data_IF_358577197758
#
_entry.id   IF_358577197758
#
_cell.length_a   1.000
_cell.length_b   1.000
_cell.length_c   1.000
_cell.angle_alpha   90.00
_cell.angle_beta   90.00
_cell.angle_gamma   90.00
#
_symmetry.space_group_name_H-M   'P 1'
#
loop_
_entity.id
_entity.type
_entity.pdbx_description
1 polymer ?
#
# COMPACT_ATOMS: atom_id res chain seq x y z
N UNK A 1 14.96 15.63 7.25
CA UNK A 1 16.02 15.17 6.46
C UNK A 1 16.09 14.17 5.90
N UNK A 2 16.33 13.62 5.22
CA UNK A 2 16.51 11.78 3.94
C UNK A 2 17.50 11.94 3.55
N UNK A 3 18.28 10.53 4.00
CA UNK A 3 19.36 10.59 2.59
C UNK A 3 18.87 9.35 1.54
N UNK A 4 18.84 10.21 0.49
CA UNK A 4 18.44 9.90 -0.87
C UNK A 4 19.77 8.54 -1.20
N UNK A 5 19.18 7.19 -1.12
CA UNK A 5 20.58 6.11 -1.79
C UNK A 5 21.51 6.53 -2.58
N UNK A 6 22.76 5.80 -2.69
CA UNK A 6 23.98 6.16 -3.33
C UNK A 6 23.68 5.18 -4.27
N UNK A 7 22.71 4.50 -4.58
CA UNK A 7 22.40 2.90 -6.03
C UNK A 7 22.22 4.40 -7.08
N UNK A 8 22.69 4.42 -8.42
CA UNK A 8 22.50 5.03 -9.39
C UNK A 8 21.08 4.14 -9.94
N UNK A 9 21.35 2.80 -10.30
CA UNK A 9 20.33 1.58 -10.47
C UNK A 9 19.19 1.73 -9.83
N UNK A 10 18.81 2.21 -8.67
CA UNK A 10 17.54 2.51 -7.87
C UNK A 10 17.09 3.81 -8.17
N UNK A 11 17.82 4.38 -8.15
CA UNK A 11 17.66 5.86 -8.87
C UNK A 11 16.75 6.25 -10.10
N UNK A 12 17.71 5.40 -11.40
CA UNK A 12 17.06 5.52 -12.06
C UNK A 12 15.56 4.77 -12.29
N UNK A 13 15.45 3.59 -11.25
CA UNK A 13 14.15 3.09 -11.48
C UNK A 13 13.22 3.89 -11.36
N UNK A 14 13.14 4.73 -10.11
CA UNK A 14 12.67 5.21 -8.94
C UNK A 14 11.91 6.37 -9.87
N UNK A 15 13.13 7.09 -11.10
CA UNK A 15 12.68 8.24 -11.15
C UNK A 15 11.38 7.74 -12.67
N UNK A 16 11.71 6.61 -13.35
CA UNK A 16 11.22 6.08 -14.54
C UNK A 16 9.77 5.75 -13.87
N UNK A 17 9.52 5.24 -12.94
CA UNK A 17 8.65 4.66 -12.12
C UNK A 17 8.83 4.80 -10.58
N UNK A 18 7.83 5.73 -10.37
CA UNK A 18 8.17 6.56 -8.52
C UNK A 18 6.74 5.49 -7.90
N UNK A 19 6.32 4.48 -7.63
CA UNK A 19 6.04 3.82 -7.44
C UNK A 19 6.25 1.89 -7.39
N UNK A 20 5.37 1.03 -6.89
CA UNK A 20 5.90 -0.34 -6.90
C UNK A 20 4.53 -0.90 -7.33
N UNK A 21 4.44 -2.47 -7.63
CA UNK A 21 3.31 -3.03 -7.84
C UNK A 21 2.51 -2.66 -8.77
N UNK A 22 1.07 -2.79 -9.46
CA UNK A 22 0.45 -2.20 -10.16
C UNK A 22 1.00 -0.68 -10.67
N UNK A 23 0.35 -0.40 -12.29
CA UNK A 23 0.23 1.01 -11.72
C UNK A 23 -1.16 2.02 -10.79
N UNK A 24 -0.73 2.85 -10.40
CA UNK A 24 -1.65 3.76 -9.54
C UNK A 24 -3.06 3.33 -10.08
N UNK A 25 -3.00 3.89 -12.22
CA UNK A 25 -4.37 4.12 -12.53
C UNK A 25 -5.31 2.75 -12.45
N UNK A 26 -4.49 1.90 -12.37
CA UNK A 26 -5.39 -0.12 -12.87
C UNK A 26 -5.30 -0.15 -11.06
N UNK A 27 -4.70 0.13 -9.85
CA UNK A 27 -4.68 -0.35 -8.86
C UNK A 27 -6.21 0.17 -8.23
N UNK A 28 -7.13 -1.36 -7.38
CA UNK A 28 -8.06 -1.18 -6.65
C UNK A 28 -7.82 -0.72 -5.08
N UNK A 29 -6.28 -1.29 -4.68
CA UNK A 29 -5.85 -0.93 -3.61
C UNK A 29 -4.35 -0.53 -3.17
N UNK A 30 -4.42 0.92 -2.82
CA UNK A 30 -3.13 1.79 -3.12
C UNK A 30 -2.80 2.11 -1.32
N UNK A 31 -1.49 1.99 -1.18
CA UNK A 31 -0.91 1.81 0.04
C UNK A 31 -0.29 2.80 -0.11
N UNK A 32 -0.39 3.96 0.77
CA UNK A 32 0.75 5.38 0.45
C UNK A 32 1.36 5.09 1.69
N UNK A 33 3.38 5.24 1.47
CA UNK A 33 3.56 4.92 2.46
C UNK A 33 4.71 6.06 2.45
N UNK A 34 5.96 6.48 3.55
CA UNK A 34 6.96 7.72 3.96
C UNK A 34 8.01 7.96 2.71
N UNK A 35 8.77 6.54 2.64
CA UNK A 35 9.81 6.28 2.05
C UNK A 35 10.11 4.87 1.57
N UNK A 36 10.65 4.91 0.65
CA UNK A 36 11.15 3.23 -0.15
C UNK A 36 12.75 3.37 0.60
N UNK A 37 12.91 2.38 1.27
CA UNK A 37 14.00 2.80 2.70
C UNK A 37 14.87 0.94 1.78
N UNK A 38 16.14 1.31 1.20
CA UNK A 38 16.59 0.06 1.33
C UNK A 38 18.15 -0.11 1.86
N UNK A 39 18.83 -0.73 2.01
CA UNK A 39 20.22 -1.03 2.96
C UNK A 39 21.23 0.13 2.00
N UNK A 40 22.10 0.51 2.56
CA UNK A 40 23.14 1.38 1.62
C UNK A 40 24.00 0.54 0.45
N UNK A 41 24.16 -0.80 0.94
CA UNK A 41 24.89 -1.32 0.23
C UNK A 41 24.07 -2.95 -0.37
N UNK A 42 22.64 -2.40 -0.82
CA UNK A 42 22.08 -3.41 -0.83
C UNK A 42 22.19 -4.22 -2.61
N UNK A 43 23.01 -3.29 -3.81
CA UNK A 43 23.72 -4.09 -4.92
C UNK A 43 25.00 -4.67 -4.54
N UNK A 44 25.24 -4.92 -3.37
CA UNK A 44 26.59 -5.84 -3.32
C UNK A 44 25.66 -7.54 -2.07
N UNK A 45 24.01 -7.29 -2.80
CA UNK A 45 23.56 -8.70 -2.04
C UNK A 45 23.00 -8.80 -3.28
N UNK A 46 23.33 -10.64 -2.42
CA UNK A 46 22.90 -11.58 -3.37
C UNK A 46 21.23 -11.19 -4.15
N UNK A 47 19.99 -10.93 -2.91
CA UNK A 47 18.62 -10.59 -3.70
C UNK A 47 18.88 -8.83 -4.18
N UNK A 48 19.97 -8.40 -4.79
CA UNK A 48 19.54 -7.24 -5.69
C UNK A 48 19.01 -7.31 -7.21
N UNK A 49 19.47 -8.65 -7.81
CA UNK A 49 18.73 -8.53 -8.79
C UNK A 49 17.13 -8.74 -8.89
N UNK A 50 16.72 -9.59 -7.79
CA UNK A 50 15.21 -9.97 -7.63
C UNK A 50 14.76 -8.54 -7.16
N UNK A 51 15.42 -7.46 -6.78
CA UNK A 51 14.74 -5.99 -6.14
C UNK A 51 14.49 -5.64 -7.28
N UNK A 52 15.83 -5.61 -8.60
CA UNK A 52 15.85 -4.77 -9.79
C UNK A 52 14.60 -5.34 -10.78
N UNK A 53 14.19 -6.90 -10.64
CA UNK A 53 13.12 -7.20 -11.06
C UNK A 53 12.17 -6.84 -10.75
N UNK A 54 11.60 -6.85 -9.46
CA UNK A 54 10.27 -6.19 -8.85
C UNK A 54 10.07 -4.84 -9.28
N UNK A 55 11.08 -3.87 -9.26
CA UNK A 55 11.00 -2.16 -9.48
C UNK A 55 10.61 -2.24 -11.07
N UNK A 56 11.24 -3.58 -11.45
CA UNK A 56 10.75 -3.02 -13.30
C UNK A 56 9.34 -3.30 -13.25
N UNK A 57 9.13 -4.64 -13.00
CA UNK A 57 7.94 -5.35 -13.25
C UNK A 57 7.53 -6.19 -11.83
N UNK A 58 6.73 -5.00 -10.60
CA UNK A 58 5.86 -5.59 -9.57
C UNK A 58 4.86 -6.78 -9.86
N UNK A 59 4.34 -6.52 -10.62
CA UNK A 59 2.96 -7.65 -10.96
C UNK A 59 3.89 -8.72 -12.04
N UNK A 60 4.49 -8.99 -12.18
CA UNK A 60 5.35 -10.13 -13.12
C UNK A 60 5.95 -10.40 -11.82
N UNK A 61 6.53 -9.79 -11.63
CA UNK A 61 7.19 -10.51 -10.38
C UNK A 61 6.48 -11.05 -9.52
N UNK A 62 5.76 -10.84 -8.61
CA UNK A 62 4.50 -11.30 -7.32
C UNK A 62 4.06 -12.49 -8.44
N UNK A 63 3.82 -12.36 -9.68
CA UNK A 63 3.03 -13.74 -10.25
C UNK A 63 4.11 -14.99 -10.29
N UNK A 64 5.12 -14.62 -10.84
CA UNK A 64 6.33 -15.73 -10.94
C UNK A 64 6.87 -16.28 -9.69
N UNK A 65 7.04 -15.70 -8.69
CA UNK A 65 7.62 -16.07 -7.43
C UNK A 65 6.83 -16.20 -5.98
N UNK A 66 5.42 -16.26 -6.69
CA UNK A 66 4.51 -16.33 -5.68
C UNK A 66 4.31 -15.54 -4.31
N UNK A 67 5.58 -14.47 -4.02
CA UNK A 67 5.41 -13.86 -3.22
C UNK A 67 5.43 -12.13 -3.74
N UNK A 68 5.28 -11.14 -2.95
CA UNK A 68 4.12 -9.76 -3.04
C UNK A 68 5.90 -8.64 -3.09
N UNK A 69 6.78 -9.04 -2.35
CA UNK A 69 7.56 -8.78 -2.59
C UNK A 69 9.42 -9.18 -2.45
N UNK A 70 10.30 -8.84 -2.78
CA UNK A 70 11.62 -9.68 -3.35
C UNK A 70 12.30 -9.95 -1.30
N UNK A 71 12.10 -9.35 -0.54
CA UNK A 71 12.07 -9.34 1.08
C UNK A 71 11.85 -10.45 1.36
N UNK A 72 10.66 -11.33 0.88
CA UNK A 72 9.81 -12.10 1.19
C UNK A 72 10.60 -13.65 0.87
N UNK A 73 11.56 -14.02 -0.31
CA UNK A 73 12.29 -14.79 -0.81
C UNK A 73 13.15 -15.55 0.05
N UNK A 74 12.82 -16.53 0.33
CA UNK A 74 14.08 -17.49 1.26
C UNK A 74 15.60 -16.93 1.54
N UNK A 75 16.07 -16.65 0.44
CA UNK A 75 17.60 -15.99 0.18
C UNK A 75 17.42 -14.80 1.20
N UNK A 76 16.43 -13.81 1.54
CA UNK A 76 16.84 -12.45 1.77
C UNK A 76 16.84 -12.75 2.98
N UNK A 77 18.40 -12.33 3.56
CA UNK A 77 18.30 -11.88 4.95
C UNK A 77 18.15 -10.68 5.96
N UNK A 78 18.11 -9.55 4.71
CA UNK A 78 18.23 -8.24 5.39
C UNK A 78 17.25 -7.46 6.17
N UNK A 79 16.40 -6.34 6.27
CA UNK A 79 15.64 -5.65 6.97
C UNK A 79 14.82 -5.66 6.14
N UNK A 80 13.82 -5.06 6.56
CA UNK A 80 12.83 -4.71 5.84
C UNK A 80 11.54 -5.84 6.23
N UNK A 81 12.21 -7.34 5.83
CA UNK A 81 11.28 -7.93 5.51
C UNK A 81 10.21 -8.47 7.02
N UNK A 82 10.09 -7.84 8.13
CA UNK A 82 8.74 -7.83 8.99
C UNK A 82 8.07 -6.84 8.55
N UNK A 83 7.80 -6.09 7.66
CA UNK A 83 7.25 -5.28 6.80
C UNK A 83 6.11 -5.85 6.19
N UNK A 84 7.22 -6.26 4.79
CA UNK A 84 6.53 -6.81 4.06
C UNK A 84 5.46 -8.22 4.14
N UNK A 85 6.27 -9.69 5.58
CA UNK A 85 5.52 -10.33 5.84
C UNK A 85 4.28 -10.06 6.85
N UNK A 86 4.00 -8.93 7.84
CA UNK A 86 3.04 -8.41 7.46
C UNK A 86 1.75 -8.00 6.53
N UNK A 87 2.66 -7.89 5.41
CA UNK A 87 1.54 -7.25 4.40
C UNK A 87 1.05 -8.35 4.08
N UNK A 88 2.02 -9.57 3.96
CA UNK A 88 1.48 -10.62 3.19
C UNK A 88 0.16 -11.38 3.98
N UNK A 89 -0.17 -11.04 5.53
CA UNK A 89 -1.14 -11.68 5.91
C UNK A 89 -2.24 -11.49 5.75
N UNK A 90 -2.08 -9.96 5.01
CA UNK A 90 -3.63 -9.44 4.39
C UNK A 90 -4.05 -10.88 3.16
N UNK A 91 -3.71 -11.51 2.90
CA UNK A 91 -3.92 -12.72 2.39
C UNK A 91 -4.12 -12.70 0.75
N UNK A 92 -3.43 -11.33 0.30
CA UNK A 92 -3.41 -11.10 -0.87
C UNK A 92 -3.13 -12.42 -2.03
N UNK A 93 -3.65 -12.91 -2.87
CA UNK A 93 -2.87 -13.64 -3.86
C UNK A 93 -2.05 -13.54 -5.02
N UNK A 94 -1.12 -14.34 -5.79
CA UNK A 94 -0.72 -13.46 -6.76
C UNK A 94 -1.90 -13.00 -8.56
N UNK A 95 -3.12 -13.53 -8.00
CA UNK A 95 -4.24 -13.30 -9.18
C UNK A 95 -4.00 -11.63 -8.40
N UNK A 96 -4.39 -11.01 -7.36
CA UNK A 96 -4.09 -9.87 -7.09
C UNK A 96 -3.34 -8.69 -7.28
N UNK A 97 -2.13 -8.98 -7.95
CA UNK A 97 -0.99 -8.30 -8.28
C UNK A 97 -1.17 -6.93 -8.73
N UNK A 98 -2.06 -7.29 -10.05
CA UNK A 98 -2.34 -6.17 -10.50
C UNK A 98 -3.46 -5.51 -10.20
N UNK A 99 -3.62 -5.33 -9.04
CA UNK A 99 -4.57 -4.46 -8.53
C UNK A 99 -3.88 -4.02 -7.03
N UNK A 100 -2.96 -3.85 -6.78
CA UNK A 100 -2.15 -3.59 -5.52
C UNK A 100 -0.81 -2.32 -6.16
N UNK A 101 -0.94 -1.31 -5.50
CA UNK A 101 0.20 -0.63 -5.65
C UNK A 101 0.19 0.08 -4.37
N UNK A 102 1.83 0.55 -4.73
CA UNK A 102 2.45 1.23 -3.06
C UNK A 102 3.16 2.14 -4.09
N UNK A 103 2.85 3.79 -3.08
CA UNK A 103 3.60 4.79 -3.67
C UNK A 103 4.16 5.26 -2.24
N UNK A 104 5.15 6.38 -2.23
CA UNK A 104 5.40 6.66 -1.16
C UNK A 104 5.75 8.34 -1.16
N UNK A 105 6.03 9.05 0.01
CA UNK A 105 5.48 10.79 -0.63
C UNK A 105 6.78 11.04 -0.58
N UNK A 106 8.22 10.30 -0.57
CA UNK A 106 9.53 10.47 -0.57
C UNK A 106 9.60 9.71 -2.19
N UNK A 107 9.88 10.73 -3.53
CA UNK A 107 9.80 10.10 -4.60
C UNK A 107 11.32 9.19 -5.12
N UNK A 108 12.04 9.19 -4.72
CA UNK A 108 13.57 8.29 -4.34
C UNK A 108 13.52 7.42 -3.36
N UNK A 109 14.32 6.63 -4.02
CA UNK A 109 14.70 5.64 -2.61
C UNK A 109 15.85 6.24 -1.88
N UNK A 110 15.38 5.44 -0.19
CA UNK A 110 16.15 6.28 0.54
C UNK A 110 17.10 5.15 1.32
N UNK A 111 18.07 5.69 2.61
CA UNK A 111 18.41 4.49 3.19
C UNK A 111 18.97 5.35 4.14
N UNK A 112 18.77 4.45 5.91
CA UNK A 112 18.91 4.61 7.08
C UNK A 112 17.43 5.02 7.38
N UNK A 113 18.04 5.80 8.71
CA UNK A 113 16.48 6.37 9.70
C UNK A 113 16.30 7.88 9.05
N UNK A 114 14.79 8.32 8.50
CA UNK A 114 14.18 9.34 7.39
C UNK A 114 13.78 10.12 8.61
N UNK A 115 14.11 11.40 9.25
CA UNK A 115 12.87 12.12 10.23
C UNK A 115 12.51 13.02 8.64
N UNK A 116 11.69 12.79 7.94
CA UNK A 116 10.75 13.63 7.19
C UNK A 116 10.11 14.61 7.67
N UNK A 117 10.09 15.87 6.79
CA UNK A 117 9.46 17.14 7.14
C UNK A 117 8.91 17.50 5.97
N UNK A 118 7.88 18.35 6.13
CA UNK A 118 6.85 19.03 4.57
C UNK A 118 8.14 19.35 3.62
N UNK A 119 9.21 20.36 3.96
CA UNK A 119 10.36 20.62 3.50
C UNK A 119 11.25 19.04 2.53
N UNK A 120 11.09 18.21 2.57
CA UNK A 120 11.51 16.99 1.84
C UNK A 120 10.82 16.68 0.96
N UNK A 121 9.50 16.84 0.70
CA UNK A 121 8.46 16.58 -0.36
C UNK A 121 8.67 17.33 -1.36
N UNK A 122 8.89 16.69 -2.28
CA UNK A 122 9.04 17.33 -4.04
C UNK A 122 7.34 17.50 -4.34
N UNK A 123 6.93 18.70 -4.51
CA UNK A 123 5.35 18.95 -5.34
C UNK A 123 5.01 18.49 -6.08
N UNK A 124 5.84 17.84 -7.57
CA UNK A 124 5.26 17.50 -8.49
C UNK A 124 4.98 16.11 -8.32
N UNK A 125 5.74 15.20 -7.50
CA UNK A 125 5.50 14.55 -6.99
C UNK A 125 3.79 13.87 -6.32
N UNK A 126 3.91 14.82 -5.25
CA UNK A 126 2.59 14.98 -4.60
C UNK A 126 1.18 14.97 -4.85
N UNK A 127 1.37 16.18 -6.52
CA UNK A 127 0.58 16.19 -7.12
C UNK A 127 0.39 14.40 -7.96
N UNK A 128 1.43 14.21 -8.69
CA UNK A 128 1.25 12.40 -8.56
C UNK A 128 0.22 11.54 -7.70
N UNK A 129 0.78 11.95 -6.18
CA UNK A 129 0.37 11.00 -5.00
C UNK A 129 -1.39 11.35 -5.39
N UNK A 130 -1.22 12.44 -4.93
CA UNK A 130 -2.93 13.04 -5.02
C UNK A 130 -3.98 12.26 -6.31
N UNK A 131 -2.88 12.74 -7.76
CA UNK A 131 -4.01 12.22 -8.95
C UNK A 131 -4.23 11.05 -8.22
N UNK A 132 -3.47 9.77 -8.36
CA UNK A 132 -3.38 8.63 -7.83
C UNK A 132 -4.44 8.28 -7.10
N UNK A 133 -4.63 8.66 -5.93
CA UNK A 133 -6.00 8.78 -4.68
C UNK A 133 -7.24 9.27 -5.48
N UNK A 134 -6.99 10.31 -6.07
CA UNK A 134 -8.24 10.76 -7.25
C UNK A 134 -9.34 10.11 -7.82
N UNK A 135 -8.05 9.60 -8.53
CA UNK A 135 -8.49 8.82 -10.53
C UNK A 135 -9.21 8.17 -10.39
N UNK A 136 -9.66 7.05 -9.72
CA UNK A 136 -10.58 5.69 -10.12
C UNK A 136 -11.23 5.59 -8.59
N UNK A 137 -12.09 5.18 -8.34
CA UNK A 137 -12.76 4.16 -6.95
C UNK A 137 -11.58 3.54 -6.50
N UNK A 138 -11.55 3.42 -5.38
CA UNK A 138 -10.53 2.36 -4.89
C UNK A 138 -10.35 2.63 -3.28
N UNK A 139 -9.85 1.91 -2.50
CA UNK A 139 -9.45 1.93 -1.26
C UNK A 139 -7.86 1.90 -1.05
N UNK A 140 -7.37 3.45 -0.40
CA UNK A 140 -6.17 3.75 -0.08
C UNK A 140 -6.12 3.42 1.24
N UNK A 141 -4.59 3.06 1.61
CA UNK A 141 -4.33 2.76 3.62
C UNK A 141 -3.29 3.70 3.46
N UNK A 142 -3.66 4.84 4.46
CA UNK A 142 -2.38 5.80 5.32
C UNK A 142 -2.26 5.15 6.59
N UNK A 143 -1.17 4.84 6.86
CA UNK A 143 -1.10 5.03 8.57
C UNK A 143 -0.51 6.29 9.31
N UNK A 144 -0.96 6.48 10.56
CA UNK A 144 -0.71 8.00 10.94
C UNK A 144 0.66 9.12 10.84
N UNK A 145 1.28 8.49 10.62
CA UNK A 145 3.05 9.12 10.17
C UNK A 145 2.84 9.90 8.75
N UNK A 146 2.58 8.88 7.71
CA UNK A 146 1.91 9.23 6.51
C UNK A 146 0.59 10.46 6.54
N UNK A 147 -0.32 10.00 7.13
CA UNK A 147 -1.48 11.25 6.96
C UNK A 147 -0.69 12.69 7.59
N UNK A 148 0.01 12.42 9.04
CA UNK A 148 0.45 13.36 9.38
C UNK A 148 1.01 14.27 8.66
N UNK A 149 1.86 13.68 7.76
CA UNK A 149 2.88 14.41 6.43
C UNK A 149 2.25 15.00 5.67
N UNK A 150 1.29 14.19 5.11
CA UNK A 150 0.33 14.29 3.88
C UNK A 150 -0.17 16.14 4.41
N UNK A 151 -0.60 15.97 5.46
CA UNK A 151 -1.63 17.02 6.47
C UNK A 151 -0.40 18.58 6.30
N UNK A 152 0.69 17.78 6.57
CA UNK A 152 1.48 19.30 7.06
C UNK A 152 2.07 19.79 5.83
N UNK A 153 2.36 19.08 4.93
CA UNK A 153 2.71 19.26 3.65
C UNK A 153 1.16 21.17 2.65
N UNK A 154 0.50 20.48 3.41
CA UNK A 154 -0.77 21.77 3.01
C UNK A 154 -1.08 21.05 1.55
N UNK A 155 -1.02 20.21 1.21
CA UNK A 155 -1.45 19.62 -0.50
C UNK A 155 -2.37 18.66 -0.63
N UNK A 156 -2.39 18.56 0.64
CA UNK A 156 -3.76 17.63 0.94
C UNK A 156 -5.01 18.19 1.97
N UNK A 157 -5.56 18.90 1.30
CA UNK A 157 -6.77 19.93 2.31
C UNK A 157 -7.82 19.05 2.85
N UNK A 158 -8.07 17.99 2.12
CA UNK A 158 -9.86 16.91 1.96
C UNK A 158 -9.16 16.12 3.11
N UNK A 159 -7.42 15.89 3.96
CA UNK A 159 -7.25 15.15 4.51
C UNK A 159 -7.58 14.99 6.09
N UNK A 160 -8.34 14.85 6.55
CA UNK A 160 -9.14 15.34 8.22
C UNK A 160 -7.80 15.99 9.34
N UNK A 161 -7.96 16.01 10.48
CA UNK A 161 -7.08 15.77 11.94
C UNK A 161 -7.55 14.91 12.43
N UNK A 162 -8.56 14.18 12.42
CA UNK A 162 -8.63 12.80 13.26
C UNK A 162 -9.60 11.78 11.69
N UNK A 163 -9.34 10.65 12.10
CA UNK A 163 -10.30 9.53 11.14
C UNK A 163 -11.38 9.10 12.07
N UNK A 164 -12.86 8.89 11.34
CA UNK A 164 -13.66 8.12 11.89
C UNK A 164 -13.68 7.01 12.55
N UNK A 165 -14.70 6.73 13.53
CA UNK A 165 -14.37 5.71 14.69
C UNK A 165 -15.04 4.52 14.00
N UNK A 166 -15.30 3.89 12.85
CA UNK A 166 -15.28 2.88 12.25
C UNK A 166 -13.96 1.82 12.76
N UNK A 167 -14.54 0.15 12.75
CA UNK A 167 -13.96 -0.86 13.42
C UNK A 167 -14.10 -1.90 12.24
N UNK A 168 -13.12 -2.92 11.92
CA UNK A 168 -11.23 -2.82 12.65
C UNK A 168 -10.66 -0.94 11.39
N UNK A 169 -11.48 -1.43 10.87
CA UNK A 169 -10.48 -0.09 9.45
C UNK A 169 -11.30 1.68 9.90
N UNK A 170 -10.60 1.99 10.80
CA UNK A 170 -11.35 3.94 10.54
C UNK A 170 -10.84 4.26 9.21
N UNK A 171 -12.17 5.32 9.02
CA UNK A 171 -12.33 6.24 7.58
C UNK A 171 -11.28 7.15 7.86
N UNK A 172 -10.50 7.84 6.88
CA UNK A 172 -9.97 8.92 7.38
C UNK A 172 -11.16 10.31 6.17
N UNK A 173 -10.93 9.59 4.87
CA UNK A 173 -12.26 9.77 4.39
C UNK A 173 -12.73 9.31 3.28
N UNK A 174 -13.85 9.76 2.30
CA UNK A 174 -15.08 8.95 1.37
C UNK A 174 -14.89 10.00 0.07
N UNK A 175 -14.49 10.02 -0.76
CA UNK A 175 -15.38 10.48 -2.22
C UNK A 175 -15.10 10.37 -3.68
N UNK A 176 -15.65 10.20 -4.43
CA UNK A 176 -16.03 9.61 -5.79
C UNK A 176 -15.61 8.19 -6.13
N UNK A 177 -16.36 7.27 -5.20
CA UNK A 177 -16.04 5.49 -4.72
C UNK A 177 -14.88 5.51 -4.41
N UNK A 178 -13.87 6.54 -3.79
CA UNK A 178 -12.66 6.25 -2.84
C UNK A 178 -12.90 5.77 -1.64
N UNK A 179 -12.53 5.03 -1.21
CA UNK A 179 -12.40 4.87 0.60
C UNK A 179 -10.51 5.49 1.25
N UNK A 180 -10.77 6.19 1.47
CA UNK A 180 -9.27 6.60 2.30
C UNK A 180 -9.21 5.82 3.67
N UNK A 181 -8.72 4.72 4.21
CA UNK A 181 -8.49 4.24 5.19
C UNK A 181 -7.46 4.89 6.48
N UNK A 182 -7.54 4.36 7.55
CA UNK A 182 -6.09 4.46 8.50
C UNK A 182 -6.02 2.80 8.76
N UNK A 183 -4.60 2.61 8.69
CA UNK A 183 -3.96 1.19 9.30
C UNK A 183 -2.95 1.41 10.05
N UNK A 184 -2.65 0.46 11.15
CA UNK A 184 -1.45 0.28 11.57
C UNK A 184 -0.22 0.20 10.55
N UNK A 185 0.95 1.10 10.70
CA UNK A 185 2.20 0.80 9.66
C UNK A 185 2.31 -0.46 9.89
N UNK A 186 2.78 -1.06 8.96
CA UNK A 186 2.96 -2.64 9.03
C UNK A 186 4.33 -3.56 9.93
N UNK A 187 5.30 -2.27 10.06
CA UNK A 187 6.54 -2.43 10.68
C UNK A 187 6.03 -2.44 12.59
N UNK A 188 4.56 -1.62 12.90
CA UNK A 188 4.64 -1.78 14.46
C UNK A 188 4.55 -2.69 14.93
N UNK A 189 5.95 -2.67 16.21
CA UNK A 189 5.55 -3.88 17.04
C UNK A 189 4.28 -3.82 17.89
N UNK A 190 4.43 -4.92 18.66
CA UNK A 190 3.20 -5.19 19.71
C UNK A 190 1.57 -4.69 18.90
N UNK A 191 0.41 -4.25 19.68
CA UNK A 191 -1.00 -4.00 19.15
C UNK A 191 -0.98 -5.34 18.23
N UNK A 192 -1.03 -6.62 18.49
CA UNK A 192 -1.35 -7.89 17.66
C UNK A 192 -2.68 -8.28 17.16
N UNK A 193 -3.58 -8.23 18.52
CA UNK A 193 -4.77 -8.10 18.09
C UNK A 193 -5.68 -7.09 17.02
N UNK A 194 -5.31 -5.70 17.64
CA UNK A 194 -5.58 -4.83 16.62
C UNK A 194 -5.14 -4.98 15.06
N UNK A 195 -4.09 -5.51 14.86
CA UNK A 195 -2.96 -5.50 13.74
C UNK A 195 -4.02 -6.41 12.67
N UNK A 196 -3.87 -7.66 13.50
CA UNK A 196 -4.67 -9.11 12.81
C UNK A 196 -6.03 -8.37 12.01
N UNK A 197 -6.88 -7.91 13.62
CA UNK A 197 -8.21 -7.49 12.93
C UNK A 197 -8.33 -6.22 11.34
N UNK A 198 -7.34 -5.12 11.73
CA UNK A 198 -7.27 -4.61 10.46
C UNK A 198 -6.64 -5.36 9.05
N UNK A 199 -5.60 -6.12 9.31
CA UNK A 199 -5.14 -7.37 8.11
C UNK A 199 -6.37 -7.91 7.50
N UNK A 200 -7.20 -8.72 8.40
CA UNK A 200 -8.23 -9.75 7.92
C UNK A 200 -8.97 -8.59 7.60
N UNK A 201 -9.53 -7.07 7.70
CA UNK A 201 -10.81 -6.02 7.06
C UNK A 201 -10.20 -5.98 5.65
N UNK A 202 -8.54 -5.45 5.26
CA UNK A 202 -8.36 -5.34 4.17
C UNK A 202 -8.58 -6.32 3.48
N UNK A 203 -8.57 -7.83 3.73
CA UNK A 203 -7.90 -9.08 3.16
C UNK A 203 -9.97 -9.03 2.33
N UNK A 204 -10.66 -8.70 3.61
CA UNK A 204 -11.99 -9.19 3.04
C UNK A 204 -12.55 -8.07 1.56
N UNK A 205 -12.10 -6.82 2.37
CA UNK A 205 -12.05 -5.94 0.66
C UNK A 205 -11.36 -6.68 -0.64
N UNK A 206 -10.61 -7.09 -0.87
CA UNK A 206 -10.45 -7.57 -1.51
C UNK A 206 -11.17 -8.92 -1.98
N UNK A 207 -11.90 -9.75 -1.30
CA UNK A 207 -12.83 -10.78 -1.71
C UNK A 207 -13.73 -10.46 -0.49
N UNK A 208 -14.75 -9.78 -1.32
CA UNK A 208 -16.06 -9.30 -0.88
C UNK A 208 -16.93 -10.49 -0.91
N UNK A 209 -17.10 -11.04 0.56
CA UNK A 209 -17.98 -12.82 0.12
C UNK A 209 -19.62 -12.00 -0.28
N UNK A 210 -20.35 -13.03 -1.53
CA UNK A 210 -21.16 -12.31 -1.92
C UNK A 210 -22.22 -12.21 -0.88
N UNK A 211 -22.58 -11.10 -0.33
CA UNK A 211 -23.34 -10.76 0.29
C UNK A 211 -24.68 -11.88 0.35
N UNK A 212 -25.17 -12.78 0.96
CA UNK A 212 -26.19 -13.08 0.99
C UNK A 212 -27.50 -12.83 0.12
N UNK A 213 -27.89 -13.43 -1.03
CA UNK A 213 -28.65 -13.49 -1.50
C UNK A 213 -30.02 -14.19 -1.12
N UNK A 214 -30.07 -14.04 0.09
CA UNK A 214 -31.72 -14.23 0.97
C UNK A 214 -32.71 -13.40 0.43
N UNK A 215 -32.79 -13.42 -0.81
CA UNK A 215 -34.10 -13.13 -1.12
C UNK A 215 -35.42 -14.36 -0.60
N UNK A 216 -35.90 -13.84 0.09
CA UNK A 216 -37.38 -14.86 0.85
C UNK A 216 -38.23 -15.33 -0.50
N UNK A 217 -38.33 -16.96 0.09
CA UNK A 217 -38.81 -17.50 -1.35
C UNK A 217 -40.18 -17.04 -1.43
N UNK A 218 -40.51 -16.48 -2.85
CA UNK A 218 -42.04 -15.89 -3.05
C UNK A 218 -43.04 -17.25 -2.79
N UNK A 219 -43.61 -16.94 -1.97
CA UNK A 219 -44.56 -17.84 -1.37
C UNK A 219 -45.71 -18.08 -3.01
N UNK A 220 -45.60 -19.27 -3.49
CA UNK A 220 -46.97 -19.65 -4.53
C UNK A 220 -48.11 -19.36 -3.68
N UNK A 221 -49.01 -18.60 -4.17
CA UNK A 221 -50.06 -18.24 -4.54
C UNK A 221 -50.84 -19.41 -4.72
N UNK A 222 -51.12 -20.24 -4.28
CA UNK A 222 -52.27 -21.89 -4.78
C UNK A 222 -53.57 -21.41 -4.74
N UNK A 223 -53.78 -20.61 -6.08
CA UNK A 223 -55.78 -20.71 -6.76
C UNK A 223 -56.15 -22.07 -6.15
N UNK A 224 -56.84 -21.96 -5.53
CA UNK A 224 -57.87 -22.93 -5.03
C UNK A 224 -59.70 -22.06 -5.39
N UNK A 225 -59.67 -23.12 -6.16
CA UNK A 225 -60.90 -22.63 -6.40
C UNK A 225 -62.24 -21.44 -6.49
#
# INVERSE_FOLDING_TARGET
MYHPHPSPILKDLFERKPYQGAPPEDAKFLFVGLDANFDPDVESSPSFPSVVEYLQDGVAFWRTHGVSHPFLLPDYKGDGRYYHRNFARIGFLPSHAASVCFMELVHVPTFGQSKLTPSDLDEAHLHRVSDAIAGSPRNVFLSDGVAKLMRASGKFPWLPKSPGTESPLQVWHRSGGTTIYRHLHFSVWGRTERKTAELEAIGALANPKATDSTAPPQGRIDDVC
#
